data_IF_601229038375
#
_entry.id   IF_601229038375
#
_cell.length_a   1.000
_cell.length_b   1.000
_cell.length_c   1.000
_cell.angle_alpha   90.00
_cell.angle_beta   90.00
_cell.angle_gamma   90.00
#
_symmetry.space_group_name_H-M   'P 1'
#
loop_
_entity.id
_entity.type
_entity.pdbx_description
1 polymer ?
#
# COMPACT_ATOMS: atom_id res chain seq x y z
N UNK A 1 -24.44 -5.62 -8.49
CA UNK A 1 -23.97 -4.22 -7.84
C UNK A 1 -24.75 -3.78 -6.28
N UNK A 2 -26.08 -4.01 -6.64
CA UNK A 2 -26.95 -3.37 -5.80
C UNK A 2 -26.63 -4.34 -4.44
N UNK A 3 -26.97 -5.33 -4.60
CA UNK A 3 -27.40 -6.67 -3.88
C UNK A 3 -25.76 -7.25 -3.34
N UNK A 4 -24.38 -7.01 -3.68
CA UNK A 4 -23.79 -7.40 -3.29
C UNK A 4 -23.80 -6.23 -2.40
N UNK A 5 -23.85 -4.76 -2.35
CA UNK A 5 -23.04 -3.59 -1.87
C UNK A 5 -23.89 -4.22 -0.61
N UNK A 6 -24.91 -4.26 -0.35
CA UNK A 6 -26.05 -4.71 0.80
C UNK A 6 -25.55 -6.23 1.56
N UNK A 7 -25.26 -6.85 1.00
CA UNK A 7 -24.64 -7.77 1.66
C UNK A 7 -23.07 -7.32 2.44
N UNK A 8 -21.83 -6.69 1.24
CA UNK A 8 -20.72 -6.27 1.99
C UNK A 8 -21.22 -5.25 3.30
N UNK A 9 -22.24 -4.48 3.51
CA UNK A 9 -22.55 -3.80 4.43
C UNK A 9 -23.04 -4.34 5.95
N UNK A 10 -23.82 -5.83 5.47
CA UNK A 10 -24.12 -7.05 6.64
C UNK A 10 -23.24 -7.48 7.11
N UNK A 11 -22.02 -7.72 6.20
CA UNK A 11 -20.89 -8.30 6.89
C UNK A 11 -20.07 -7.68 7.60
N UNK A 12 -19.71 -6.08 7.25
CA UNK A 12 -19.08 -5.36 7.71
C UNK A 12 -19.93 -4.86 9.05
N UNK A 13 -21.59 -4.91 9.49
CA UNK A 13 -21.80 -4.72 10.73
C UNK A 13 -21.95 -5.89 11.46
N UNK A 14 -21.60 -6.77 10.90
CA UNK A 14 -21.69 -8.09 12.03
C UNK A 14 -20.64 -8.78 12.09
N UNK A 15 -19.44 -7.61 11.66
CA UNK A 15 -18.20 -8.15 11.76
C UNK A 15 -17.31 -7.30 12.87
N UNK A 16 -16.61 -7.66 14.03
CA UNK A 16 -15.99 -6.47 14.76
C UNK A 16 -14.58 -6.77 14.71
N UNK A 17 -13.71 -7.65 13.90
CA UNK A 17 -12.06 -7.44 13.84
C UNK A 17 -11.98 -7.70 12.16
N UNK A 18 -12.24 -6.51 11.50
CA UNK A 18 -12.08 -6.40 9.61
C UNK A 18 -10.52 -6.29 10.18
N UNK A 19 -9.80 -6.96 8.86
CA UNK A 19 -8.78 -6.21 8.62
C UNK A 19 -9.18 -5.80 7.01
N UNK A 20 -8.52 -4.63 6.51
CA UNK A 20 -8.20 -3.96 5.54
C UNK A 20 -6.68 -4.41 4.80
N UNK A 21 -6.92 -5.53 3.25
CA UNK A 21 -5.67 -5.37 3.03
C UNK A 21 -6.01 -4.94 1.46
N UNK A 22 -4.89 -3.80 1.11
CA UNK A 22 -4.95 -2.65 -0.05
C UNK A 22 -3.87 -2.85 -0.90
N UNK A 23 -3.87 -2.16 -1.94
CA UNK A 23 -2.88 -1.92 -2.84
C UNK A 23 -3.10 -0.33 -3.51
N UNK A 24 -2.09 -0.04 -4.49
CA UNK A 24 -1.19 0.87 -4.95
C UNK A 24 -3.42 1.59 -6.08
N UNK A 25 -4.20 0.84 -6.18
CA UNK A 25 -5.73 1.20 -6.78
C UNK A 25 -6.30 1.96 -5.65
N UNK A 26 -6.23 1.88 -4.25
CA UNK A 26 -6.34 3.05 -3.13
C UNK A 26 -5.83 3.86 -2.92
N UNK A 27 -5.41 4.38 -3.83
CA UNK A 27 -4.72 5.38 -3.68
C UNK A 27 -5.01 6.72 -5.10
N UNK A 28 -5.37 5.60 -6.30
CA UNK A 28 -5.82 6.44 -7.44
C UNK A 28 -6.22 7.64 -7.80
N UNK A 29 -7.64 7.27 -6.51
CA UNK A 29 -8.62 8.75 -6.51
C UNK A 29 -8.03 9.78 -5.59
N UNK A 30 -6.88 9.46 -5.17
CA UNK A 30 -6.06 10.54 -4.44
C UNK A 30 -5.62 11.39 -6.10
N UNK A 31 -5.30 11.06 -6.73
CA UNK A 31 -4.39 11.38 -8.20
C UNK A 31 -3.04 10.53 -7.98
N UNK A 32 -2.91 9.82 -7.46
CA UNK A 32 -1.51 8.79 -6.97
C UNK A 32 -1.48 7.52 -8.39
N UNK A 33 -1.15 7.96 -9.50
CA UNK A 33 -1.21 6.54 -10.08
C UNK A 33 -0.63 5.16 -9.73
N UNK A 34 -1.45 4.03 -9.95
CA UNK A 34 -0.64 2.82 -9.62
C UNK A 34 0.32 2.46 -10.69
N UNK A 35 0.73 1.35 -10.60
CA UNK A 35 1.81 0.62 -11.01
C UNK A 35 1.73 -0.77 -12.63
N UNK A 36 0.53 -0.65 -12.41
CA UNK A 36 0.52 -2.02 -13.57
C UNK A 36 -1.24 -1.64 -14.61
N UNK A 37 -1.50 -0.44 -13.83
CA UNK A 37 -3.02 -0.22 -14.71
C UNK A 37 -2.68 0.71 -16.29
N UNK A 38 -3.40 0.64 -17.10
CA UNK A 38 -2.92 1.14 -18.57
C UNK A 38 -1.54 2.16 -18.72
N UNK A 39 -2.61 3.15 -18.08
CA UNK A 39 -2.00 4.28 -17.24
C UNK A 39 -0.83 4.50 -16.19
N UNK A 40 -0.59 3.17 -15.67
CA UNK A 40 0.24 2.80 -14.86
C UNK A 40 1.72 3.52 -15.14
N UNK A 41 2.61 2.97 -13.85
CA UNK A 41 3.94 3.70 -14.21
C UNK A 41 5.07 2.76 -14.52
N UNK A 42 4.14 1.30 -14.93
CA UNK A 42 5.19 -0.24 -15.69
C UNK A 42 4.51 0.67 -17.54
N UNK A 43 3.90 1.46 -17.34
CA UNK A 43 3.46 1.58 -19.16
C UNK A 43 4.28 2.76 -19.89
N UNK A 44 5.00 3.85 -18.63
CA UNK A 44 5.45 4.78 -19.09
C UNK A 44 7.14 4.10 -19.68
N UNK A 45 7.51 4.79 -21.24
CA UNK A 45 8.97 4.45 -21.19
C UNK A 45 9.75 5.68 -20.33
N UNK A 46 10.99 4.11 -19.93
CA UNK A 46 12.21 4.65 -19.17
C UNK A 46 13.34 3.91 -19.75
N UNK A 47 14.69 4.25 -19.87
CA UNK A 47 15.63 4.24 -20.05
C UNK A 47 15.68 2.79 -19.55
N UNK A 48 15.39 2.06 -18.75
CA UNK A 48 15.53 0.95 -17.68
C UNK A 48 14.08 0.62 -17.32
N UNK A 49 13.60 -0.90 -17.04
CA UNK A 49 12.41 -1.38 -16.57
C UNK A 49 12.15 -0.58 -14.93
N UNK A 50 10.82 0.05 -14.66
CA UNK A 50 10.46 0.40 -13.53
C UNK A 50 10.94 -0.19 -12.49
N UNK A 51 11.01 -1.51 -12.42
CA UNK A 51 11.17 -2.51 -11.49
C UNK A 51 12.95 -3.34 -11.58
N UNK A 52 13.52 -2.81 -12.84
CA UNK A 52 15.05 -2.74 -12.53
C UNK A 52 14.93 -1.87 -11.80
N UNK A 53 14.52 -0.08 -11.84
CA UNK A 53 15.06 1.37 -11.46
C UNK A 53 15.16 1.32 -10.34
N UNK A 54 13.96 0.53 -9.67
CA UNK A 54 13.85 0.01 -8.17
C UNK A 54 14.06 -0.66 -7.37
N UNK A 55 15.02 -1.50 -8.02
CA UNK A 55 16.03 -2.77 -7.57
C UNK A 55 16.53 -2.41 -6.91
N UNK A 56 17.41 -3.50 -5.32
CA UNK A 56 18.27 -2.67 -4.61
C UNK A 56 20.02 -2.96 -5.50
N UNK A 57 19.77 -3.33 -6.17
CA UNK A 57 21.27 -3.71 -6.75
C UNK A 57 21.42 -2.66 -7.49
N UNK A 58 20.36 -1.97 -8.73
CA UNK A 58 20.08 -0.73 -9.54
C UNK A 58 20.63 0.45 -8.18
N UNK A 59 19.77 0.48 -7.24
CA UNK A 59 20.03 1.84 -6.27
C UNK A 59 21.26 1.76 -6.12
N UNK A 60 22.15 0.78 -5.81
CA UNK A 60 23.68 0.56 -5.18
C UNK A 60 24.59 0.88 -6.24
N UNK A 61 24.22 0.33 -7.39
CA UNK A 61 25.55 0.47 -8.79
C UNK A 61 25.10 2.07 -9.35
N UNK A 62 23.74 2.35 -9.85
CA UNK A 62 23.23 3.91 -9.97
C UNK A 62 21.86 4.56 -9.25
N UNK A 63 22.85 5.52 -8.01
CA UNK A 63 22.04 6.02 -6.94
C UNK A 63 21.64 7.21 -7.67
N UNK A 64 22.36 7.88 -8.66
CA UNK A 64 21.94 9.14 -8.93
C UNK A 64 20.70 9.16 -10.04
N UNK A 65 20.86 8.18 -10.65
CA UNK A 65 19.41 7.70 -11.96
C UNK A 65 18.65 7.30 -10.84
N UNK A 66 18.44 6.62 -9.78
CA UNK A 66 17.23 6.13 -8.77
C UNK A 66 16.69 7.24 -8.02
N UNK A 67 17.65 7.92 -7.53
CA UNK A 67 16.80 8.95 -7.03
C UNK A 67 16.00 10.43 -8.03
N UNK A 68 16.77 10.67 -9.44
CA UNK A 68 15.79 11.34 -10.38
C UNK A 68 14.58 10.59 -10.42
N UNK A 69 14.51 9.18 -10.62
CA UNK A 69 13.11 8.63 -11.20
C UNK A 69 12.66 8.34 -9.32
N UNK A 70 12.81 8.38 -8.70
CA UNK A 70 12.19 8.22 -7.31
C UNK A 70 11.56 9.51 -6.89
N UNK A 71 12.16 10.78 -7.01
CA UNK A 71 11.31 12.07 -6.95
C UNK A 71 10.27 12.22 -7.71
N UNK A 72 11.00 11.76 -9.16
CA UNK A 72 9.64 12.04 -10.19
C UNK A 72 8.32 11.34 -10.06
N UNK A 73 8.53 10.48 -10.21
CA UNK A 73 7.84 8.94 -9.73
C UNK A 73 7.01 8.17 -8.91
N UNK A 74 7.71 8.08 -7.28
CA UNK A 74 7.37 7.15 -6.41
C UNK A 74 7.46 8.20 -5.07
N UNK A 75 7.55 9.54 -4.70
CA UNK A 75 7.67 10.14 -3.94
C UNK A 75 6.18 11.21 -3.91
N UNK A 76 5.28 10.53 -3.34
CA UNK A 76 3.68 11.34 -3.34
C UNK A 76 3.23 12.43 -2.28
N UNK A 77 4.53 13.26 -2.31
CA UNK A 77 4.44 13.98 -1.60
C UNK A 77 3.03 15.67 -1.46
N UNK A 78 2.21 15.48 -0.84
CA UNK A 78 1.27 16.73 -0.82
C UNK A 78 -0.22 15.97 -1.52
N UNK A 79 -0.17 14.65 -1.68
CA UNK A 79 -1.61 14.08 -1.93
C UNK A 79 -2.76 14.02 -0.55
N UNK A 80 -3.91 14.00 -0.62
CA UNK A 80 -4.74 13.80 0.33
C UNK A 80 -5.52 12.54 -0.08
N UNK A 81 -6.29 12.34 1.30
CA UNK A 81 -6.65 10.77 1.41
C UNK A 81 -8.28 10.90 0.83
N UNK A 82 -8.71 10.17 -0.04
CA UNK A 82 -9.78 10.08 -0.64
C UNK A 82 -11.18 9.49 -0.06
N UNK A 83 -12.17 9.28 -0.02
CA UNK A 83 -13.28 8.46 0.41
C UNK A 83 -13.10 6.89 0.95
N UNK A 84 -12.38 6.25 0.14
CA UNK A 84 -11.83 4.71 0.84
C UNK A 84 -10.86 4.84 2.10
N UNK A 85 -9.94 5.63 1.94
CA UNK A 85 -8.87 5.96 3.40
C UNK A 85 -9.83 6.29 4.84
N UNK A 86 -10.99 7.39 4.27
CA UNK A 86 -11.83 8.18 5.35
C UNK A 86 -12.53 7.10 5.81
N UNK A 87 -13.24 6.17 5.18
CA UNK A 87 -14.21 5.65 5.83
C UNK A 87 -13.26 4.50 6.62
N UNK A 88 -12.57 3.79 5.91
CA UNK A 88 -11.66 2.93 6.72
C UNK A 88 -10.93 3.68 7.86
N UNK A 89 -11.03 4.87 8.11
CA UNK A 89 -10.58 5.38 9.62
C UNK A 89 -11.65 5.82 10.21
N UNK A 90 -13.21 5.71 9.49
CA UNK A 90 -13.86 5.75 10.57
C UNK A 90 -14.24 4.09 11.54
N UNK A 91 -14.45 3.36 9.98
CA UNK A 91 -14.91 1.70 10.24
C UNK A 91 -13.54 1.70 11.75
N UNK A 92 -12.41 2.08 11.79
CA UNK A 92 -11.57 1.39 12.80
C UNK A 92 -11.99 2.67 14.53
N UNK A 93 -12.54 3.87 14.40
CA UNK A 93 -12.89 4.25 15.04
C UNK A 93 -14.47 4.02 15.79
N UNK A 94 -15.24 3.36 14.82
CA UNK A 94 -16.22 2.49 15.33
C UNK A 94 -15.81 1.69 16.08
N UNK A 95 -14.96 0.82 16.05
CA UNK A 95 -14.38 -0.61 16.30
C UNK A 95 -14.74 -1.55 15.63
N UNK A 96 -15.51 -1.77 14.30
CA UNK A 96 -15.22 -3.01 13.42
C UNK A 96 -13.92 -2.72 12.52
N UNK A 97 -13.03 -2.14 12.10
CA UNK A 97 -11.90 -2.31 11.34
C UNK A 97 -10.93 -2.62 12.55
N UNK A 98 -9.96 -3.60 12.59
CA UNK A 98 -8.62 -3.84 13.36
C UNK A 98 -7.58 -3.43 13.02
N UNK A 99 -7.42 -3.43 11.90
CA UNK A 99 -6.25 -2.88 11.53
C UNK A 99 -6.61 -2.48 9.53
N UNK A 100 -5.37 -1.83 9.26
CA UNK A 100 -4.67 -1.85 7.44
C UNK A 100 -3.60 -2.78 7.45
N UNK A 101 -3.60 -3.31 6.31
CA UNK A 101 -2.57 -3.87 5.62
C UNK A 101 -2.57 -3.62 4.54
N UNK A 102 -1.39 -2.77 4.09
CA UNK A 102 -1.18 -1.54 2.72
C UNK A 102 0.18 -2.34 2.00
N UNK A 103 0.42 -2.56 0.79
CA UNK A 103 1.53 -2.42 0.05
C UNK A 103 2.09 -0.40 -0.34
N UNK A 104 1.11 -0.27 0.07
CA UNK A 104 1.25 1.65 -0.72
C UNK A 104 2.30 2.17 0.21
N UNK A 105 3.12 2.70 0.01
CA UNK A 105 4.01 3.62 0.40
C UNK A 105 3.86 5.10 0.91
N UNK A 106 2.34 5.62 0.68
CA UNK A 106 2.26 7.30 0.65
C UNK A 106 2.28 7.71 1.87
N UNK A 107 1.12 6.85 2.52
CA UNK A 107 1.26 7.23 4.12
C UNK A 107 -0.34 8.06 4.35
N UNK A 108 -1.58 7.52 3.18
CA UNK A 108 -2.54 8.28 3.15
C UNK A 108 -3.50 7.66 4.14
N UNK A 109 -3.57 6.18 4.39
CA UNK A 109 -3.91 6.08 5.90
C UNK A 109 -3.95 6.61 7.29
N UNK A 110 -2.86 6.60 7.42
CA UNK A 110 -2.60 7.46 8.16
C UNK A 110 -2.98 8.82 8.43
N UNK A 111 -2.80 9.63 7.55
CA UNK A 111 -3.08 10.73 7.39
C UNK A 111 -4.52 11.13 7.67
N UNK A 112 -5.54 10.02 6.96
CA UNK A 112 -7.17 9.69 7.02
C UNK A 112 -7.42 9.69 8.41
N UNK A 113 -6.23 8.70 9.49
CA UNK A 113 -6.57 8.80 10.55
C UNK A 113 -6.84 7.55 11.42
N UNK A 114 -6.47 6.21 10.21
CA UNK A 114 -6.34 5.11 10.84
C UNK A 114 -4.92 4.97 11.48
N UNK A 115 -5.12 4.06 12.85
CA UNK A 115 -3.81 3.96 13.84
C UNK A 115 -3.60 3.05 13.65
N UNK A 116 -3.55 1.97 13.29
CA UNK A 116 -3.09 0.40 13.06
C UNK A 116 -2.74 0.31 11.72
N UNK A 117 -2.08 0.48 11.08
CA UNK A 117 -1.79 0.58 9.67
C UNK A 117 -0.23 -0.62 9.36
N UNK A 118 0.25 -1.28 8.61
CA UNK A 118 1.29 -2.34 8.70
C UNK A 118 1.27 -2.05 7.07
N UNK A 119 2.37 -1.10 6.98
CA UNK A 119 2.81 -0.38 5.61
C UNK A 119 4.14 -2.19 5.31
N UNK A 120 3.57 -2.99 4.35
CA UNK A 120 4.20 -3.88 4.18
C UNK A 120 5.88 -3.63 3.45
N UNK A 121 5.31 -2.43 2.65
CA UNK A 121 6.34 -1.93 1.57
C UNK A 121 7.46 -0.66 2.18
N UNK A 122 6.55 -0.10 3.22
CA UNK A 122 7.44 0.99 3.84
C UNK A 122 6.77 2.12 3.61
N UNK A 123 7.62 3.37 3.77
CA UNK A 123 7.05 4.38 3.77
C UNK A 123 7.70 5.44 3.31
N UNK A 124 7.46 6.47 2.57
CA UNK A 124 8.26 7.43 1.63
C UNK A 124 8.48 8.41 2.87
N UNK A 125 7.87 8.55 3.75
CA UNK A 125 7.63 9.73 4.77
C UNK A 125 9.38 9.05 5.80
N UNK A 126 9.43 8.20 5.82
CA UNK A 126 10.40 8.12 6.54
C UNK A 126 11.87 7.50 5.43
N UNK A 127 13.43 8.13 5.87
CA UNK A 127 14.17 7.97 5.20
C UNK A 127 15.28 8.02 6.41
N UNK A 128 16.08 6.75 6.13
CA UNK A 128 17.44 7.01 6.97
C UNK A 128 18.72 6.68 6.27
N UNK A 129 19.84 7.55 7.17
CA UNK A 129 21.44 7.18 6.51
C UNK A 129 21.78 5.97 6.79
N UNK A 130 22.41 5.30 5.46
CA UNK A 130 23.22 4.14 5.61
C UNK A 130 23.75 3.63 6.62
N UNK A 131 25.00 4.82 6.73
CA UNK A 131 26.00 4.77 8.09
C UNK A 131 25.66 4.79 8.73
N UNK A 132 24.64 5.78 9.77
CA UNK A 132 24.41 6.40 11.09
C UNK A 132 23.04 6.23 11.53
N UNK A 133 22.15 5.84 10.60
CA UNK A 133 20.63 5.32 10.81
C UNK A 133 19.53 6.96 11.44
N UNK A 134 20.66 7.91 11.19
CA UNK A 134 19.82 9.29 11.21
C UNK A 134 18.83 9.33 10.27
N UNK A 135 17.95 9.34 11.03
CA UNK A 135 16.44 10.14 10.47
C UNK A 135 16.52 11.27 9.37
N UNK A 136 15.17 11.19 8.33
CA UNK A 136 15.36 12.46 7.77
C UNK A 136 13.62 12.11 7.08
N UNK A 137 12.76 13.54 6.99
CA UNK A 137 11.47 13.27 6.55
C UNK A 137 11.53 13.13 4.95
N UNK A 138 10.45 12.88 4.42
CA UNK A 138 10.20 12.79 2.81
C UNK A 138 11.00 14.30 2.07
N UNK A 139 10.20 14.95 2.75
CA UNK A 139 10.88 16.31 1.97
C UNK A 139 12.52 16.82 1.60
N UNK A 140 12.94 16.20 3.05
CA UNK A 140 14.76 16.24 2.66
C UNK A 140 15.32 15.63 1.48
N UNK A 141 14.54 14.47 1.22
CA UNK A 141 15.01 13.66 -0.14
C UNK A 141 14.61 14.13 -1.53
N UNK A 142 13.00 14.99 -1.25
CA UNK A 142 12.92 15.69 -2.39
C UNK A 142 13.43 17.00 -2.87
N UNK A 143 13.64 17.80 -1.61
CA UNK A 143 14.93 19.11 -1.90
C UNK A 143 16.20 18.98 -2.05
N UNK A 144 16.70 17.54 -1.55
CA UNK A 144 17.80 17.47 -2.47
C UNK A 144 18.21 17.25 -3.78
N UNK A 145 19.64 18.24 -4.15
CA UNK A 145 20.33 18.16 -5.49
C UNK A 145 20.69 16.97 -5.87
N UNK A 146 20.77 16.27 -6.35
CA UNK A 146 21.30 14.81 -6.65
C UNK A 146 20.91 13.89 -5.90
N UNK A 147 22.32 13.07 -5.32
CA UNK A 147 21.87 12.05 -3.85
C UNK A 147 21.94 12.85 -2.59
N UNK A 148 20.55 12.06 -1.64
CA UNK A 148 20.68 12.90 -0.47
C UNK A 148 21.66 12.20 0.47
N UNK A 149 22.52 13.25 1.19
CA UNK A 149 23.10 13.03 1.71
C UNK A 149 23.55 13.31 2.99
N UNK A 150 23.68 12.44 4.13
CA UNK A 150 23.50 13.10 5.43
C UNK A 150 24.62 13.70 6.03
N UNK A 151 24.92 14.31 7.14
CA UNK A 151 26.01 15.72 7.62
C UNK A 151 27.26 14.28 7.85
N UNK A 152 27.29 13.01 8.03
CA UNK A 152 28.16 12.35 8.01
C UNK A 152 28.55 11.81 6.79
N UNK A 153 28.04 11.64 5.54
CA UNK A 153 28.34 11.67 4.31
C UNK A 153 28.06 10.44 3.95
N UNK A 154 27.33 9.90 4.45
CA UNK A 154 26.33 8.52 4.37
C UNK A 154 25.22 9.00 3.48
N UNK A 155 24.72 8.38 2.48
CA UNK A 155 23.45 8.47 1.45
C UNK A 155 22.01 7.70 2.63
N UNK A 156 21.20 9.02 2.29
CA UNK A 156 19.80 8.83 2.76
C UNK A 156 19.30 8.08 2.27
N UNK A 157 18.97 6.92 2.74
CA UNK A 157 17.88 5.74 1.41
C UNK A 157 16.62 5.85 1.84
N UNK A 158 15.49 6.20 1.10
CA UNK A 158 13.66 6.02 1.63
C UNK A 158 13.62 4.55 2.44
N UNK A 159 12.92 4.80 3.55
CA UNK A 159 12.24 3.32 4.26
C UNK A 159 11.46 2.93 3.44
N UNK A 160 11.67 2.63 2.18
CA UNK A 160 10.90 1.59 0.96
C UNK A 160 11.72 0.32 0.69
N UNK A 161 10.85 -0.87 0.68
CA UNK A 161 11.32 -1.95 0.50
C UNK A 161 11.41 -2.07 -1.20
N UNK A 162 12.89 -2.44 -1.29
CA UNK A 162 13.43 -2.40 -3.18
C UNK A 162 13.11 -3.41 -3.72
N UNK A 163 12.75 -3.85 -4.65
CA UNK A 163 12.78 -5.06 -5.20
C UNK A 163 14.55 -5.88 -4.51
N UNK A 164 14.64 -6.92 -4.33
CA UNK A 164 15.21 -7.73 -3.63
C UNK A 164 15.88 -7.89 -2.38
N UNK A 165 14.84 -6.64 -1.67
CA UNK A 165 14.47 -6.72 -0.27
C UNK A 165 13.85 -7.69 0.70
N UNK A 166 13.92 -7.62 1.65
CA UNK A 166 13.35 -8.68 2.61
C UNK A 166 12.09 -7.67 2.98
N UNK A 167 10.65 -7.75 3.52
CA UNK A 167 10.04 -7.16 4.13
C UNK A 167 10.05 -7.24 5.66
N UNK A 168 10.07 -6.11 6.60
CA UNK A 168 10.41 -6.08 7.74
C UNK A 168 9.65 -7.24 8.59
N UNK A 169 10.49 -7.77 8.98
CA UNK A 169 9.54 -8.90 9.80
C UNK A 169 8.42 -9.12 10.95
N UNK A 170 8.54 -7.82 11.70
CA UNK A 170 7.57 -7.42 12.41
C UNK A 170 6.77 -6.46 11.85
N UNK A 171 6.76 -6.01 11.17
CA UNK A 171 5.74 -5.75 10.13
C UNK A 171 4.75 -6.91 9.40
N UNK A 172 5.32 -7.58 8.55
CA UNK A 172 5.04 -9.12 8.41
C UNK A 172 4.56 -10.13 9.21
N UNK A 173 5.04 -10.10 10.28
CA UNK A 173 4.40 -11.08 11.45
C UNK A 173 3.19 -10.43 12.48
N UNK A 174 2.76 -8.58 12.26
CA UNK A 174 1.69 -8.39 13.22
C UNK A 174 0.82 -8.19 12.09
N UNK A 175 0.89 -7.99 10.48
CA UNK A 175 0.16 -8.28 9.51
C UNK A 175 -0.30 -10.17 9.26
N UNK A 176 0.28 -10.45 9.34
CA UNK A 176 -0.15 -12.18 9.29
C UNK A 176 -0.87 -12.40 11.00
N UNK A 177 -0.73 -11.88 11.38
CA UNK A 177 -1.41 -12.09 13.16
C UNK A 177 -2.58 -11.54 12.51
N UNK A 178 -3.11 -9.83 12.33
CA UNK A 178 -4.08 -9.79 12.19
C UNK A 178 -4.88 -10.14 11.06
N UNK A 179 -4.48 -10.68 10.07
CA UNK A 179 -4.96 -11.47 9.69
C UNK A 179 -5.82 -12.98 9.59
N UNK A 180 -4.42 -13.43 10.45
CA UNK A 180 -5.57 -14.97 10.81
C UNK A 180 -6.52 -14.73 11.93
N UNK A 181 -6.50 -13.53 12.56
CA UNK A 181 -7.44 -13.58 13.51
C UNK A 181 -8.83 -12.52 13.05
N UNK A 182 -9.21 -12.14 11.99
CA UNK A 182 -10.15 -11.39 11.63
C UNK A 182 -11.12 -12.10 11.41
N UNK A 183 -11.97 -11.76 11.46
CA UNK A 183 -13.92 -12.04 11.16
C UNK A 183 -13.99 -12.39 9.27
N UNK A 184 -13.69 -11.10 9.41
CA UNK A 184 -14.04 -10.50 7.91
C UNK A 184 -12.44 -10.06 7.29
N UNK A 185 -11.97 -10.70 6.07
CA UNK A 185 -10.75 -9.86 5.25
C UNK A 185 -11.62 -9.27 3.71
N UNK A 186 -11.59 -7.77 4.13
CA UNK A 186 -11.54 -7.03 2.75
C UNK A 186 -10.54 -6.81 2.25
N UNK A 187 -10.84 -7.24 0.96
CA UNK A 187 -9.23 -6.65 -0.04
C UNK A 187 -9.91 -5.69 -1.09
N UNK A 188 -8.50 -4.53 -1.01
CA UNK A 188 -9.21 -3.73 -2.66
C UNK A 188 -7.84 -3.31 -3.19
N UNK A 189 -8.53 -2.73 -4.01
CA UNK A 189 -7.13 -1.73 -4.90
C UNK A 189 -6.02 -2.30 -5.12
N UNK A 190 -6.10 -3.85 -5.52
CA UNK A 190 -4.76 -4.51 -5.68
C UNK A 190 -4.67 -5.72 -6.75
N UNK A 191 -3.65 -6.14 -7.58
CA UNK A 191 -3.86 -6.89 -8.46
C UNK A 191 -3.81 -8.03 -7.74
N UNK A 192 -3.08 -8.26 -6.46
CA UNK A 192 -2.87 -9.61 -5.73
C UNK A 192 -1.62 -10.40 -6.75
N UNK A 193 -1.00 -10.00 -7.48
CA UNK A 193 0.38 -10.81 -8.24
C UNK A 193 1.13 -10.18 -7.74
N UNK A 194 1.81 -9.45 -6.33
CA UNK A 194 3.15 -8.88 -5.75
C UNK A 194 3.65 -9.57 -4.78
N UNK A 195 4.23 -10.94 -4.75
CA UNK A 195 4.43 -11.70 -3.87
C UNK A 195 6.00 -10.68 -2.96
N UNK A 196 5.95 -10.85 -1.57
CA UNK A 196 5.29 -11.97 -0.60
C UNK A 196 4.14 -11.38 -0.41
N UNK A 197 3.52 -9.83 -0.55
CA UNK A 197 2.75 -9.57 -0.56
C UNK A 197 1.31 -10.32 -0.53
N UNK A 198 0.67 -10.24 -1.69
CA UNK A 198 -0.34 -11.52 -2.24
C UNK A 198 -0.61 -12.92 -1.51
N UNK A 199 0.97 -13.54 -1.07
CA UNK A 199 0.62 -14.74 -0.23
C UNK A 199 -0.33 -14.25 0.87
N UNK A 200 -0.47 -12.97 1.60
CA UNK A 200 -1.02 -13.01 3.03
C UNK A 200 -2.18 -13.31 3.53
N UNK A 201 -2.90 -13.38 2.20
CA UNK A 201 -4.51 -13.57 2.07
C UNK A 201 -4.70 -15.18 1.95
N UNK A 202 -3.57 -16.12 2.38
CA UNK A 202 -3.37 -17.45 2.18
C UNK A 202 -3.42 -17.62 3.70
N UNK A 203 -3.60 -16.84 4.69
CA UNK A 203 -3.42 -16.87 6.59
C UNK A 203 -4.67 -16.46 6.61
N UNK A 204 -5.59 -15.88 6.13
CA UNK A 204 -7.00 -16.03 6.30
C UNK A 204 -7.51 -17.39 6.70
N UNK A 205 -8.62 -17.48 7.71
CA UNK A 205 -9.19 -18.67 8.25
C UNK A 205 -10.92 -17.97 8.47
N UNK A 206 -10.90 -16.95 8.00
CA UNK A 206 -12.66 -17.20 8.17
C UNK A 206 -13.38 -17.45 6.86
N UNK A 207 -14.84 -17.03 6.81
CA UNK A 207 -15.63 -17.00 5.66
C UNK A 207 -16.52 -15.59 4.77
N UNK A 208 -15.62 -14.95 5.93
CA UNK A 208 -16.23 -13.65 4.96
C UNK A 208 -14.77 -12.93 4.39
N UNK A 209 -14.61 -13.33 3.34
CA UNK A 209 -13.49 -12.57 2.16
C UNK A 209 -14.11 -12.02 0.99
N UNK A 210 -14.13 -10.72 1.28
CA UNK A 210 -14.58 -9.52 0.19
C UNK A 210 -13.42 -9.14 -0.47
N UNK A 211 -13.86 -8.64 -1.68
CA UNK A 211 -12.73 -8.45 -2.83
C UNK A 211 -13.07 -7.51 -3.78
N UNK A 212 -13.05 -6.18 -3.48
CA UNK A 212 -13.25 -4.99 -4.32
C UNK A 212 -11.88 -4.52 -5.67
N UNK A 213 -12.03 -4.43 -6.56
CA UNK A 213 -11.62 -4.29 -7.33
C UNK A 213 -11.62 -4.06 -9.33
N UNK A 214 -11.31 -3.18 -9.75
CA UNK A 214 -11.93 -2.84 -10.86
C UNK A 214 -12.09 -3.60 -11.70
N UNK A 215 -10.49 -4.70 -12.21
CA UNK A 215 -10.09 -6.08 -12.56
C UNK A 215 -10.39 -7.51 -11.99
N UNK A 216 -10.67 -8.15 -13.09
CA UNK A 216 -10.58 -9.69 -12.17
C UNK A 216 -9.07 -9.63 -11.44
N UNK A 217 -8.79 -10.95 -10.51
CA UNK A 217 -7.61 -11.04 -9.60
C UNK A 217 -7.52 -12.79 -9.62
N UNK A 218 -6.16 -13.22 -9.18
CA UNK A 218 -6.15 -14.56 -9.06
C UNK A 218 -7.03 -15.14 -7.81
N UNK A 219 -7.51 -14.29 -6.68
CA UNK A 219 -8.56 -15.00 -5.74
C UNK A 219 -9.90 -14.73 -6.26
N UNK A 220 -10.31 -14.26 -7.01
CA UNK A 220 -11.90 -14.17 -7.20
C UNK A 220 -12.52 -15.48 -6.79
N UNK A 221 -12.09 -16.52 -7.29
CA UNK A 221 -12.91 -17.61 -6.82
C UNK A 221 -12.60 -18.11 -5.55
N UNK A 222 -12.12 -17.38 -4.43
CA UNK A 222 -11.87 -17.70 -3.39
C UNK A 222 -12.79 -17.01 -2.57
N UNK A 223 -13.12 -15.72 -3.13
CA UNK A 223 -13.86 -14.33 -2.64
C UNK A 223 -15.75 -15.25 -2.26
N UNK A 224 -16.30 -14.75 -1.17
CA UNK A 224 -16.96 -15.16 -0.74
C UNK A 224 -18.37 -13.91 -1.04
N UNK A 225 -17.57 -12.62 -1.73
CA UNK A 225 -18.23 -11.49 -2.20
C UNK A 225 -17.12 -10.89 -2.98
N UNK A 226 -17.58 -10.76 -4.14
CA UNK A 226 -17.02 -9.97 -5.38
C UNK A 226 -17.26 -8.69 -5.78
N UNK A 227 -16.79 -7.56 -6.20
CA UNK A 227 -17.41 -6.28 -6.43
C UNK A 227 -16.29 -6.09 -7.45
N UNK A 228 -16.30 -5.93 -8.68
CA UNK A 228 -15.85 -5.14 -10.36
C UNK A 228 -15.73 -3.97 -10.05
N UNK A 229 -15.61 -2.82 -9.36
CA UNK A 229 -16.20 -1.42 -9.04
C UNK A 229 -15.11 -1.22 -8.83
N UNK A 230 -14.82 0.46 -9.13
CA UNK A 230 -13.74 1.55 -8.19
C UNK A 230 -14.30 1.98 -6.38
N UNK A 231 -13.39 1.49 -6.34
CA UNK A 231 -13.01 1.95 -4.18
C UNK A 231 -13.87 2.78 -3.93
N UNK A 232 -14.23 3.86 -4.82
CA UNK A 232 -14.89 4.85 -4.40
C UNK A 232 -16.08 5.32 -4.56
N UNK A 233 -16.86 4.50 -5.55
CA UNK A 233 -18.00 4.32 -5.59
C UNK A 233 -18.72 3.34 -4.86
N UNK A 234 -18.29 1.92 -4.49
CA UNK A 234 -18.07 1.01 -3.04
C UNK A 234 -18.17 1.87 -2.39
N UNK A 235 -17.46 2.19 -1.36
CA UNK A 235 -16.73 3.19 -0.11
C UNK A 235 -17.85 3.96 -0.12
N UNK A 236 -18.03 5.07 -0.77
CA UNK A 236 -19.00 6.16 -0.66
C UNK A 236 -20.48 5.56 -0.09
N UNK A 237 -20.67 4.67 -0.01
CA UNK A 237 -21.93 3.58 0.00
C UNK A 237 -21.94 3.33 1.19
N UNK A 238 -20.90 3.11 2.00
CA UNK A 238 -20.41 2.29 3.53
C UNK A 238 -20.63 3.52 4.47
#
# INVERSE_FOLDING_TARGET
MHSEIETLKTWITESDNIVFFGGAGVSTESGIPDFRSTDGLYHQKFDYPPETIISHSFFLKNPEYFYRFYREKMLPLGFEPNVTHRVLARLEQEGHLAAVVTQNIDGLHQKAGSKRVYELHGSVLRNYCMKCGKFYPGEFVRDAKGIPRCTCGGIVKPDVVLYEEALDEKTLAGAISAIRHADMLLVGGTSLTVYPAAGLLGYYRGDRLALINRDETPYDDMAGLVLHASLGDVFSQL
#
